data_IF_667161217686
#
_entry.id   IF_667161217686
#
_cell.length_a   1.000
_cell.length_b   1.000
_cell.length_c   1.000
_cell.angle_alpha   90.00
_cell.angle_beta   90.00
_cell.angle_gamma   90.00
#
_symmetry.space_group_name_H-M   'P 1'
#
loop_
_entity.id
_entity.type
_entity.pdbx_description
1 polymer ?
#
# COMPACT_ATOMS: atom_id res chain seq x y z
N UNK A 1 -21.71 -37.77 -16.92
CA UNK A 1 -21.25 -36.30 -17.93
C UNK A 1 -20.84 -35.72 -16.13
N UNK A 2 -19.79 -35.26 -16.18
CA UNK A 2 -19.59 -34.73 -15.19
C UNK A 2 -18.02 -33.40 -15.72
N UNK A 3 -18.40 -32.33 -15.54
CA UNK A 3 -17.77 -31.28 -15.36
C UNK A 3 -17.82 -30.34 -16.10
N UNK A 4 -19.18 -29.71 -15.36
CA UNK A 4 -20.19 -28.24 -16.13
C UNK A 4 -19.69 -27.28 -14.46
N UNK A 5 -19.67 -28.25 -13.29
CA UNK A 5 -19.82 -27.71 -12.13
C UNK A 5 -18.45 -26.48 -11.65
N UNK A 6 -17.60 -27.05 -12.02
CA UNK A 6 -15.98 -26.80 -11.79
C UNK A 6 -15.93 -24.97 -12.70
N UNK A 7 -16.15 -25.22 -13.85
CA UNK A 7 -16.31 -24.36 -14.93
C UNK A 7 -17.30 -23.37 -14.55
N UNK A 8 -18.35 -22.86 -13.93
CA UNK A 8 -19.14 -22.51 -13.43
C UNK A 8 -19.02 -21.61 -11.90
N UNK A 9 -18.77 -22.65 -11.28
CA UNK A 9 -18.05 -21.46 -9.95
C UNK A 9 -17.23 -21.01 -9.82
N UNK A 10 -15.94 -21.35 -10.65
CA UNK A 10 -14.63 -20.80 -11.12
C UNK A 10 -14.94 -18.92 -11.42
N UNK A 11 -16.13 -19.46 -12.64
CA UNK A 11 -16.59 -18.28 -13.63
C UNK A 11 -17.49 -17.10 -12.60
N UNK A 12 -18.01 -17.59 -11.66
CA UNK A 12 -18.70 -16.75 -10.67
C UNK A 12 -17.88 -16.16 -9.41
N UNK A 13 -17.38 -16.95 -8.93
CA UNK A 13 -16.08 -16.80 -8.03
C UNK A 13 -14.96 -15.42 -8.77
N UNK A 14 -14.93 -15.65 -10.21
CA UNK A 14 -14.46 -13.99 -10.79
C UNK A 14 -15.13 -13.19 -11.18
N UNK A 15 -16.31 -12.78 -11.31
CA UNK A 15 -17.66 -12.07 -11.46
C UNK A 15 -17.18 -11.43 -9.99
N UNK A 16 -17.37 -12.07 -8.83
CA UNK A 16 -17.94 -11.72 -7.78
C UNK A 16 -16.66 -10.88 -7.01
N UNK A 17 -15.30 -11.92 -7.27
CA UNK A 17 -13.89 -11.04 -7.29
C UNK A 17 -13.99 -9.47 -7.63
N UNK A 18 -14.18 -9.56 -8.78
CA UNK A 18 -14.53 -8.29 -9.88
C UNK A 18 -15.25 -7.05 -9.22
N UNK A 19 -16.72 -7.67 -8.73
CA UNK A 19 -17.67 -6.48 -8.42
C UNK A 19 -16.59 -6.20 -6.57
N UNK A 20 -15.85 -7.39 -5.84
CA UNK A 20 -15.46 -7.13 -4.89
C UNK A 20 -14.53 -5.73 -4.86
N UNK A 21 -13.75 -6.10 -5.60
CA UNK A 21 -12.55 -5.08 -5.77
C UNK A 21 -13.08 -4.10 -6.35
N UNK A 22 -14.18 -3.82 -6.76
CA UNK A 22 -14.74 -2.42 -7.37
C UNK A 22 -15.63 -1.86 -6.01
N UNK A 23 -16.18 -2.62 -5.01
CA UNK A 23 -16.69 -2.26 -3.90
C UNK A 23 -15.69 -2.05 -3.09
N UNK A 24 -14.62 -2.75 -3.14
CA UNK A 24 -13.30 -2.10 -1.83
C UNK A 24 -12.41 -1.43 -2.54
N UNK A 25 -12.61 -0.64 -3.51
CA UNK A 25 -11.48 0.32 -4.41
C UNK A 25 -11.59 1.36 -3.22
N UNK A 26 -12.41 1.96 -2.39
CA UNK A 26 -12.44 3.16 -1.37
C UNK A 26 -11.31 2.40 -0.52
N UNK A 27 -11.03 1.59 -0.43
CA UNK A 27 -10.08 1.29 0.86
C UNK A 27 -8.45 1.56 0.35
N UNK A 28 -8.09 1.51 -0.86
CA UNK A 28 -7.13 2.44 -1.42
C UNK A 28 -6.51 3.84 -0.67
N UNK A 29 -7.83 4.75 -1.46
CA UNK A 29 -8.14 5.83 -1.34
C UNK A 29 -8.11 6.34 0.19
N UNK A 30 -8.80 5.28 0.69
CA UNK A 30 -8.31 5.92 3.10
C UNK A 30 -7.38 5.49 3.31
N UNK A 31 -6.87 4.37 2.98
CA UNK A 31 -5.09 4.25 3.29
C UNK A 31 -4.08 5.09 2.79
N UNK A 32 -4.13 5.82 1.44
CA UNK A 32 -3.99 6.44 0.96
C UNK A 32 -3.62 7.78 1.81
N UNK A 33 -5.28 8.72 1.94
CA UNK A 33 -5.17 9.55 2.89
C UNK A 33 -4.76 9.34 4.45
N UNK A 34 -4.65 7.75 4.89
CA UNK A 34 -4.52 8.34 6.15
C UNK A 34 -2.85 8.06 5.99
N UNK A 35 -2.11 7.69 5.20
CA UNK A 35 -0.34 7.81 4.75
C UNK A 35 -0.17 9.39 4.65
N UNK A 36 -1.05 10.41 3.87
CA UNK A 36 -0.76 11.37 4.21
C UNK A 36 -0.77 11.84 5.28
N UNK A 37 -1.86 11.81 6.31
CA UNK A 37 -2.67 12.36 7.18
C UNK A 37 -1.51 11.69 8.28
N UNK A 38 -1.15 10.91 8.53
CA UNK A 38 0.44 10.11 9.01
C UNK A 38 1.61 11.23 8.95
N UNK A 39 2.25 11.56 8.05
CA UNK A 39 3.03 11.93 7.25
C UNK A 39 4.26 10.87 6.52
N UNK A 40 3.53 9.91 6.08
CA UNK A 40 4.66 8.91 6.12
C UNK A 40 5.35 9.67 4.36
N UNK A 41 3.82 10.06 3.58
CA UNK A 41 4.67 10.53 2.37
C UNK A 41 5.66 11.41 2.51
N UNK A 42 5.38 12.58 3.32
CA UNK A 42 6.60 13.67 3.95
C UNK A 42 8.01 13.03 3.85
N UNK A 43 7.81 11.96 5.22
CA UNK A 43 8.75 11.23 5.82
C UNK A 43 9.94 10.60 4.71
N UNK A 44 9.27 9.62 3.92
CA UNK A 44 9.80 9.06 2.67
C UNK A 44 10.46 10.01 1.62
N UNK A 45 9.58 11.44 1.51
CA UNK A 45 10.11 12.16 0.25
C UNK A 45 11.39 12.71 1.16
N UNK A 46 11.37 13.61 2.18
CA UNK A 46 12.44 13.95 2.57
C UNK A 46 13.81 13.38 2.77
N UNK A 47 13.41 11.75 3.52
CA UNK A 47 14.79 11.12 3.45
C UNK A 47 15.77 10.65 1.81
N UNK A 48 14.81 11.31 0.99
CA UNK A 48 15.59 11.15 0.06
C UNK A 48 16.12 9.91 -0.71
N UNK A 49 15.94 8.81 -0.24
CA UNK A 49 16.53 7.68 -0.30
C UNK A 49 15.44 6.63 -0.23
N UNK A 50 16.01 4.97 -0.70
CA UNK A 50 14.87 4.06 -0.38
C UNK A 50 14.75 3.98 1.45
N UNK A 51 13.61 4.20 1.92
CA UNK A 51 13.31 4.53 3.58
C UNK A 51 13.20 2.68 4.26
N UNK A 52 14.13 2.63 4.82
CA UNK A 52 14.10 1.42 5.70
C UNK A 52 12.71 1.37 6.87
N UNK A 53 11.98 0.48 7.04
CA UNK A 53 10.98 0.71 8.02
C UNK A 53 11.30 1.09 9.36
N UNK A 54 12.25 0.59 9.94
CA UNK A 54 12.95 0.91 11.14
C UNK A 54 12.84 2.85 10.97
N UNK A 55 13.79 2.76 10.59
CA UNK A 55 13.46 4.61 9.95
C UNK A 55 11.80 5.39 9.60
N UNK A 56 11.12 4.50 9.23
CA UNK A 56 10.16 5.44 8.83
C UNK A 56 9.29 4.76 10.35
N UNK A 57 9.20 3.97 11.06
CA UNK A 57 8.75 4.23 12.48
C UNK A 57 9.44 5.01 13.18
N UNK A 58 10.35 5.03 13.20
CA UNK A 58 11.33 6.31 13.94
C UNK A 58 11.34 7.81 13.67
N UNK A 59 10.49 7.90 12.06
CA UNK A 59 10.07 9.47 11.99
C UNK A 59 8.41 9.57 12.14
N UNK A 60 7.80 8.58 12.28
CA UNK A 60 6.79 8.47 13.08
C UNK A 60 6.36 8.40 14.38
N UNK A 61 6.77 9.18 14.98
CA UNK A 61 7.13 9.70 16.38
C UNK A 61 5.59 9.48 17.43
N UNK A 62 4.90 9.70 17.22
CA UNK A 62 3.38 9.73 17.33
C UNK A 62 3.02 8.48 17.74
N UNK A 63 3.53 7.43 17.06
CA UNK A 63 2.75 5.92 17.06
C UNK A 63 3.51 4.96 17.92
N UNK A 64 2.49 4.39 18.86
CA UNK A 64 2.95 3.36 19.69
C UNK A 64 3.94 2.43 19.41
N UNK A 65 4.88 1.77 20.15
CA UNK A 65 5.35 0.50 19.51
C UNK A 65 4.25 -0.48 19.31
N UNK A 66 3.14 -0.61 20.19
CA UNK A 66 1.99 -1.78 19.84
C UNK A 66 1.38 -1.18 18.56
N UNK A 67 1.16 -0.07 17.88
CA UNK A 67 0.56 0.14 17.02
C UNK A 67 1.59 0.09 15.56
N UNK A 68 2.65 -0.48 15.75
CA UNK A 68 3.92 -0.48 14.28
C UNK A 68 3.08 -1.73 13.64
N UNK A 69 2.36 -2.20 14.04
CA UNK A 69 2.54 -3.77 13.40
C UNK A 69 1.19 -3.18 12.00
N UNK A 70 0.51 -1.89 12.30
CA UNK A 70 -1.08 -1.22 11.21
C UNK A 70 0.32 -0.80 10.81
N UNK A 71 1.18 0.37 10.75
CA UNK A 71 1.66 0.73 9.52
C UNK A 71 2.43 0.00 8.86
N UNK A 72 2.76 -1.54 9.08
CA UNK A 72 2.93 -2.36 8.17
C UNK A 72 2.46 -2.65 7.24
N UNK A 73 0.99 -3.11 7.68
CA UNK A 73 -0.09 -3.23 7.22
C UNK A 73 -0.85 -2.13 6.43
N UNK A 74 -0.68 -1.38 6.64
CA UNK A 74 -0.95 -0.33 5.61
C UNK A 74 0.32 -0.09 4.48
N UNK A 75 1.67 0.24 4.80
CA UNK A 75 2.30 0.27 3.91
C UNK A 75 1.84 -0.82 2.84
N UNK A 76 1.65 -2.52 3.46
CA UNK A 76 1.29 -3.75 2.44
C UNK A 76 0.31 -3.39 1.12
N UNK A 77 -1.14 -2.45 1.75
CA UNK A 77 -1.73 -2.20 1.27
C UNK A 77 -1.54 -1.14 0.28
N UNK A 78 -0.69 -0.18 0.13
CA UNK A 78 -0.53 1.30 -0.69
C UNK A 78 0.92 0.32 -1.19
N UNK A 79 1.34 -0.68 -1.33
CA UNK A 79 3.24 -1.32 -1.89
C UNK A 79 1.24 -1.53 -2.98
N UNK A 80 0.94 -2.46 -2.90
CA UNK A 80 -0.10 -3.47 -3.62
C UNK A 80 -1.03 -2.66 -4.60
N UNK A 81 -1.22 -1.52 -4.09
CA UNK A 81 -1.98 -0.26 -5.15
C UNK A 81 -1.12 0.42 -5.57
N UNK A 82 0.01 0.18 -6.13
CA UNK A 82 0.74 0.70 -6.75
C UNK A 82 1.10 2.46 -6.68
N UNK A 83 0.68 2.68 -5.19
CA UNK A 83 1.42 4.08 -4.50
C UNK A 83 3.16 3.82 -3.97
N UNK A 84 2.92 2.90 -3.39
CA UNK A 84 4.91 2.78 -3.09
C UNK A 84 5.11 1.37 -4.23
N UNK A 85 6.89 1.37 -4.20
CA UNK A 85 7.99 0.33 -4.27
C UNK A 85 8.28 -0.21 -2.91
N UNK A 86 8.88 -1.35 -3.30
CA UNK A 86 10.03 -1.99 -2.09
C UNK A 86 11.47 -2.16 -2.80
N UNK A 87 12.27 -1.77 -2.36
CA UNK A 87 13.63 -2.04 -2.84
C UNK A 87 13.85 -3.26 -1.36
N UNK A 88 14.64 -4.27 -1.58
CA UNK A 88 15.53 -5.10 -1.07
C UNK A 88 16.76 -4.18 -1.62
N UNK A 89 17.95 -3.95 -0.46
CA UNK A 89 19.20 -3.59 -0.19
C UNK A 89 19.85 -5.03 -0.18
N UNK A 90 20.60 -5.97 -1.53
CA UNK A 90 21.23 -6.39 -1.41
C UNK A 90 22.64 -6.60 -0.45
N UNK A 91 22.50 -5.59 0.53
CA UNK A 91 23.97 -5.59 1.69
C UNK A 91 23.28 -6.03 3.14
N UNK A 92 23.25 -6.94 3.57
CA UNK A 92 23.04 -7.35 5.22
C UNK A 92 21.70 -7.21 5.82
N UNK A 93 21.42 -6.13 5.86
CA UNK A 93 20.49 -5.78 5.91
C UNK A 93 18.83 -6.59 5.51
N UNK A 94 18.21 -6.93 6.36
CA UNK A 94 17.13 -7.75 6.06
C UNK A 94 15.55 -7.19 6.03
N UNK A 95 15.89 -5.69 5.71
CA UNK A 95 14.54 -4.50 5.86
C UNK A 95 13.93 -4.40 4.79
N UNK A 96 13.35 -4.23 4.64
CA UNK A 96 12.08 -3.71 3.11
C UNK A 96 12.12 -1.88 3.04
N UNK A 97 13.06 -1.71 2.46
CA UNK A 97 12.81 -0.43 2.37
C UNK A 97 11.99 0.37 0.81
N UNK A 98 11.11 1.48 1.36
CA UNK A 98 10.21 2.00 0.34
C UNK A 98 10.61 3.32 -0.23
N UNK A 99 9.68 3.22 -1.22
CA UNK A 99 10.31 4.74 -2.09
C UNK A 99 8.90 4.72 -3.01
N UNK A 100 8.62 6.13 -2.59
CA UNK A 100 7.34 6.89 -3.34
C UNK A 100 7.61 6.38 -5.05
N UNK A 101 6.54 6.24 -6.09
CA UNK A 101 6.39 6.24 -7.29
C UNK A 101 6.19 7.51 -7.68
N UNK A 102 6.62 7.80 -8.68
CA UNK A 102 6.97 9.43 -9.11
C UNK A 102 5.66 10.63 -9.24
N UNK A 103 6.01 11.24 -8.09
CA UNK A 103 5.22 12.36 -8.22
C UNK A 103 3.88 12.80 -8.92
N UNK A 104 4.14 12.42 -10.29
CA UNK A 104 3.05 12.51 -11.35
C UNK A 104 2.06 11.73 -11.21
N UNK A 105 1.62 10.74 -10.37
CA UNK A 105 1.07 9.65 -10.30
C UNK A 105 -0.11 10.36 -9.15
N UNK A 106 0.66 11.21 -8.17
CA UNK A 106 0.04 11.35 -6.77
C UNK A 106 -0.60 12.62 -7.09
N UNK A 107 -0.21 13.58 -8.03
CA UNK A 107 -0.94 14.80 -8.45
C UNK A 107 -2.48 14.45 -9.19
N UNK A 108 -2.14 12.84 -9.82
CA UNK A 108 -3.57 12.65 -10.75
C UNK A 108 -4.82 11.80 -9.21
N UNK A 109 -4.20 11.48 -8.55
CA UNK A 109 -5.16 11.26 -7.17
C UNK A 109 -5.58 11.91 -6.77
N UNK A 110 -4.93 12.68 -5.83
CA UNK A 110 -5.72 14.16 -5.06
C UNK A 110 -6.43 14.57 -5.72
N UNK A 111 -6.11 15.13 -7.12
CA UNK A 111 -7.16 15.93 -7.82
C UNK A 111 -8.72 15.41 -8.07
N UNK A 112 -8.33 14.35 -8.05
CA UNK A 112 -10.13 13.49 -8.16
C UNK A 112 -10.77 13.27 -6.88
N UNK A 113 -10.05 13.74 -5.35
CA UNK A 113 -11.16 13.55 -4.70
C UNK A 113 -11.39 14.96 -3.55
N UNK A 114 -11.28 16.30 -4.46
CA UNK A 114 -11.52 17.50 -4.56
C UNK A 114 -12.04 18.14 -4.83
#
# INVERSE_FOLDING_TARGET
>A
MESQSGDKASKLLQAQSHECNRIFSFINSISFKCAVDLGILEAINNYGQPMPFSKLIASLLIIPPSKTSFIQRLMRILIQSGFFVTKNVADKDLEVCYVLIDSYMLHCCLRTTL
#
